data_IF_606038904028
#
_entry.id   IF_606038904028
#
_cell.length_a   1.000
_cell.length_b   1.000
_cell.length_c   1.000
_cell.angle_alpha   90.00
_cell.angle_beta   90.00
_cell.angle_gamma   90.00
#
_symmetry.space_group_name_H-M   'P 1'
#
loop_
_entity.id
_entity.type
_entity.pdbx_description
1 polymer ?
#
# COMPACT_ATOMS: atom_id res chain seq x y z
N UNK A 1 -4.69 6.18 20.07
CA UNK A 1 -4.50 5.36 19.36
C UNK A 1 -4.79 5.02 18.31
N UNK A 2 -4.83 4.32 17.26
CA UNK A 2 -5.60 4.05 16.04
C UNK A 2 -6.01 4.90 14.93
N UNK A 3 -6.42 5.95 15.25
CA UNK A 3 -6.80 7.01 14.45
C UNK A 3 -5.52 7.34 12.64
N UNK A 4 -6.12 7.27 11.72
CA UNK A 4 -5.46 7.85 10.61
C UNK A 4 -5.37 9.24 10.57
N UNK A 5 -4.18 9.52 10.42
CA UNK A 5 -3.72 10.51 10.05
C UNK A 5 -4.00 10.76 8.64
N UNK A 6 -3.82 12.33 8.12
CA UNK A 6 -3.68 12.68 6.80
C UNK A 6 -2.82 11.64 5.81
N UNK A 7 -1.86 11.58 6.39
CA UNK A 7 -0.67 11.28 5.56
C UNK A 7 -1.25 9.33 5.35
N UNK A 8 -1.57 8.99 6.57
CA UNK A 8 -1.72 7.46 6.23
C UNK A 8 -2.75 7.41 5.19
N UNK A 9 -4.11 7.89 5.36
CA UNK A 9 -5.00 8.20 4.32
C UNK A 9 -4.43 7.99 2.65
N UNK A 10 -3.69 9.48 2.61
CA UNK A 10 -2.67 9.04 1.26
C UNK A 10 -2.14 8.28 0.71
N UNK A 11 -1.34 7.07 1.58
CA UNK A 11 -0.50 5.93 1.63
C UNK A 11 -2.17 4.58 1.07
N UNK A 12 -2.70 4.89 2.09
CA UNK A 12 -3.51 3.64 1.51
C UNK A 12 -4.02 4.00 0.06
N UNK A 13 -4.55 5.10 -0.05
CA UNK A 13 -5.68 5.04 -1.36
C UNK A 13 -4.51 4.68 -2.74
N UNK A 14 -2.78 5.10 -2.03
CA UNK A 14 -2.11 5.25 -3.05
C UNK A 14 -2.18 3.11 -3.49
N UNK A 15 -2.20 2.45 -2.06
CA UNK A 15 -2.07 1.19 -2.42
C UNK A 15 -3.09 0.12 -2.66
N UNK A 16 -4.06 1.42 -2.45
CA UNK A 16 -5.35 0.53 -2.69
C UNK A 16 -5.39 0.35 -4.48
N UNK A 17 -4.85 1.53 -5.35
CA UNK A 17 -4.68 1.55 -6.65
C UNK A 17 -3.79 0.73 -7.55
N UNK A 18 -2.67 0.77 -6.72
CA UNK A 18 -1.16 -0.10 -6.84
C UNK A 18 -0.18 -0.10 -5.65
N UNK A 19 -0.64 -1.62 -5.26
CA UNK A 19 -0.14 -2.77 -4.43
C UNK A 19 1.13 -2.46 -4.60
N UNK A 20 1.59 -2.15 -5.90
CA UNK A 20 3.29 -2.44 -6.18
C UNK A 20 3.88 -1.69 -5.87
N UNK A 21 3.18 -0.32 -5.76
CA UNK A 21 4.20 0.88 -5.53
C UNK A 21 5.15 0.69 -4.47
N UNK A 22 6.18 1.33 -4.17
CA UNK A 22 7.15 1.15 -3.40
C UNK A 22 7.60 2.19 -2.44
N UNK A 23 8.83 2.18 -1.50
CA UNK A 23 8.82 3.47 -0.70
C UNK A 23 9.14 4.75 -1.33
N UNK A 24 10.33 4.19 -2.00
CA UNK A 24 10.68 5.36 -2.73
C UNK A 24 9.70 6.00 -3.68
N UNK A 25 9.13 5.63 -4.27
CA UNK A 25 7.84 5.92 -5.38
C UNK A 25 6.88 6.31 -4.21
N UNK A 26 6.26 6.03 -3.17
CA UNK A 26 5.49 6.85 -2.15
C UNK A 26 6.12 8.15 -1.77
N UNK A 27 7.24 8.12 -1.50
CA UNK A 27 8.29 9.47 -1.01
C UNK A 27 8.10 10.44 -2.20
N UNK A 28 8.10 10.43 -2.94
CA UNK A 28 8.03 11.35 -4.58
C UNK A 28 6.79 11.83 -4.82
N UNK A 29 5.57 10.81 -4.28
CA UNK A 29 4.65 11.08 -5.17
C UNK A 29 3.73 12.26 -3.43
N UNK A 30 4.08 11.93 -2.17
CA UNK A 30 3.86 12.23 -1.53
C UNK A 30 4.77 13.46 -0.79
N UNK A 31 5.61 13.77 -1.10
CA UNK A 31 7.03 14.62 -0.69
C UNK A 31 6.76 14.67 0.86
N UNK A 32 7.29 12.92 0.69
CA UNK A 32 7.71 12.68 2.53
C UNK A 32 8.55 11.58 2.63
N UNK A 33 9.58 12.16 3.15
CA UNK A 33 10.81 11.05 3.37
C UNK A 33 10.56 9.32 3.32
N UNK A 34 11.77 8.52 3.32
CA UNK A 34 11.42 7.31 3.10
C UNK A 34 10.63 6.35 3.86
N UNK A 35 11.65 6.83 5.00
CA UNK A 35 11.45 6.29 6.45
C UNK A 35 10.59 6.23 7.58
N UNK A 36 9.98 7.61 7.62
CA UNK A 36 8.51 8.02 8.05
C UNK A 36 7.30 7.21 7.20
N UNK A 37 7.61 7.02 5.96
CA UNK A 37 6.43 6.21 5.48
C UNK A 37 6.72 4.58 5.80
N UNK A 38 8.19 4.23 5.35
CA UNK A 38 8.23 2.77 5.78
C UNK A 38 7.67 2.50 7.02
N UNK A 39 7.43 3.48 8.04
CA UNK A 39 7.35 3.08 9.65
C UNK A 39 5.99 3.44 9.65
N UNK A 40 5.16 4.19 8.58
CA UNK A 40 3.72 4.01 8.79
C UNK A 40 3.19 2.74 7.87
N UNK A 41 3.70 2.58 6.92
CA UNK A 41 3.10 1.25 6.49
C UNK A 41 3.45 0.12 7.46
N UNK A 42 4.45 -0.04 8.09
CA UNK A 42 4.71 -0.93 9.01
C UNK A 42 3.29 -0.88 10.12
N UNK A 43 3.36 0.04 10.81
CA UNK A 43 2.27 0.72 11.59
C UNK A 43 1.06 0.13 11.18
N UNK A 44 0.65 0.50 10.32
CA UNK A 44 -0.75 0.31 9.37
C UNK A 44 -0.82 -1.08 8.99
N UNK A 45 0.24 -2.38 8.92
CA UNK A 45 -0.12 -3.54 8.53
C UNK A 45 -0.14 -3.93 9.96
N UNK A 46 0.84 -4.09 11.12
CA UNK A 46 0.55 -3.87 12.47
C UNK A 46 -0.79 -3.91 12.82
N UNK A 47 -1.41 -2.61 12.90
CA UNK A 47 -3.16 -2.40 13.45
C UNK A 47 -3.84 -3.13 12.38
N UNK A 48 -3.88 -3.28 11.39
CA UNK A 48 -5.08 -4.39 10.62
C UNK A 48 -5.55 -3.73 9.49
N UNK A 49 -4.75 -2.24 9.48
CA UNK A 49 -5.46 -1.40 8.48
C UNK A 49 -4.98 -2.32 7.26
N UNK A 50 -3.53 -2.75 6.96
CA UNK A 50 -3.46 -3.03 6.17
C UNK A 50 -3.27 -4.94 5.88
N UNK A 51 -4.73 -5.38 5.46
CA UNK A 51 -4.46 -6.62 5.63
C UNK A 51 -3.64 -7.92 4.34
N UNK A 52 -3.07 -7.34 3.60
CA UNK A 52 -2.36 -8.15 2.29
C UNK A 52 -2.12 -7.24 1.67
N UNK A 53 -1.53 -7.75 1.01
CA UNK A 53 -1.21 -7.18 -0.40
C UNK A 53 -1.66 -8.41 -2.13
N UNK A 54 -2.35 -7.94 -2.79
CA UNK A 54 -2.82 -8.95 -3.75
C UNK A 54 -2.59 -8.80 -5.03
N UNK A 55 -2.84 -9.72 -6.10
CA UNK A 55 -2.25 -9.35 -7.49
C UNK A 55 -4.04 -9.82 -8.04
N UNK A 56 -4.40 -8.36 -9.20
CA UNK A 56 -5.37 -8.99 -9.69
C UNK A 56 -5.10 -9.66 -10.99
N UNK A 57 -5.78 -10.72 -11.80
CA UNK A 57 -5.44 -11.79 -13.10
C UNK A 57 -6.28 -11.46 -13.42
N UNK A 58 -5.91 -11.63 -14.66
CA UNK A 58 -6.93 -12.12 -15.19
C UNK A 58 -7.50 -13.35 -15.88
N UNK A 59 -8.54 -13.60 -15.11
CA UNK A 59 -9.40 -15.17 -14.54
C UNK A 59 -9.01 -15.68 -16.04
N UNK A 60 -9.89 -15.61 -16.97
CA UNK A 60 -9.71 -16.06 -18.39
C UNK A 60 -8.25 -17.04 -18.91
N UNK A 61 -7.58 -15.58 -18.71
CA UNK A 61 -6.32 -15.92 -19.07
C UNK A 61 -5.13 -17.00 -18.33
N UNK A 62 -5.54 -17.11 -17.00
CA UNK A 62 -5.31 -17.88 -16.34
C UNK A 62 -5.70 -19.34 -16.41
N UNK A 63 -6.97 -18.78 -16.40
CA UNK A 63 -7.90 -20.38 -16.13
C UNK A 63 -7.09 -21.11 -17.66
N UNK A 64 -6.60 -20.87 -18.37
CA UNK A 64 -5.89 -21.65 -19.50
C UNK A 64 -5.24 -22.74 -19.49
N UNK A 65 -4.34 -21.64 -18.20
CA UNK A 65 -3.17 -22.49 -17.53
C UNK A 65 -3.12 -23.47 -16.38
N UNK A 66 -4.02 -23.06 -15.82
CA UNK A 66 -4.82 -24.11 -14.39
C UNK A 66 -6.07 -24.68 -14.99
#
# INVERSE_FOLDING_TARGET
>A
MGQLDKTDVEILQVLQKDAKVNTKELSEKLHISKTPIYERIKRLENDGYIKGYVALVDNKKVGLLL
#
